data_IF_068270945501
#
_entry.id   IF_068270945501
#
_cell.length_a   1.000
_cell.length_b   1.000
_cell.length_c   1.000
_cell.angle_alpha   90.00
_cell.angle_beta   90.00
_cell.angle_gamma   90.00
#
_symmetry.space_group_name_H-M   'P 1'
#
loop_
_entity.id
_entity.type
_entity.pdbx_description
1 polymer ?
#
# COMPACT_ATOMS: atom_id res chain seq x y z
N UNK A 1 9.77 -9.34 -4.45
CA UNK A 1 9.49 -9.90 -2.70
C UNK A 1 10.36 -8.99 -1.82
N UNK A 2 9.81 -9.27 -0.35
CA UNK A 2 10.24 -7.87 0.41
C UNK A 2 10.35 -9.12 1.32
N UNK A 3 12.26 -8.86 1.40
CA UNK A 3 13.00 -10.16 2.25
C UNK A 3 13.80 -9.42 3.53
N UNK A 4 13.98 -10.21 4.61
CA UNK A 4 14.28 -10.33 6.32
C UNK A 4 15.30 -11.23 6.03
N UNK A 5 16.75 -11.19 5.77
CA UNK A 5 17.79 -11.73 5.64
C UNK A 5 17.41 -12.76 4.38
N UNK A 6 17.08 -14.32 4.72
CA UNK A 6 17.02 -14.80 3.55
C UNK A 6 15.57 -15.30 3.20
N UNK A 7 14.66 -15.01 4.38
CA UNK A 7 13.31 -15.22 4.65
C UNK A 7 12.56 -14.33 3.65
N UNK A 8 11.68 -14.83 2.68
CA UNK A 8 10.67 -13.91 1.91
C UNK A 8 9.68 -13.87 3.26
N UNK A 9 9.04 -12.18 3.43
CA UNK A 9 8.39 -12.08 4.41
C UNK A 9 6.97 -11.28 3.94
N UNK A 10 7.51 -10.97 2.65
CA UNK A 10 6.18 -10.39 2.03
C UNK A 10 6.34 -10.04 0.47
N UNK A 11 5.13 -9.37 -0.12
CA UNK A 11 5.81 -8.85 -1.15
C UNK A 11 5.21 -7.46 -1.71
N UNK A 12 5.87 -7.06 -3.04
CA UNK A 12 5.03 -5.55 -3.03
C UNK A 12 5.09 -5.40 -4.15
N UNK A 13 4.07 -4.55 -5.28
CA UNK A 13 4.16 -4.13 -6.62
C UNK A 13 4.37 -2.97 -6.76
N UNK A 14 5.40 -1.79 -7.26
CA UNK A 14 4.90 -0.85 -7.79
C UNK A 14 4.70 -0.42 -9.34
N UNK A 15 3.82 0.27 -9.55
CA UNK A 15 3.69 0.54 -10.86
C UNK A 15 4.01 1.98 -10.94
N UNK A 16 5.05 2.12 -11.92
CA UNK A 16 5.59 3.49 -12.15
C UNK A 16 5.94 3.53 -13.91
N UNK A 17 4.87 4.38 -14.23
CA UNK A 17 4.93 4.45 -15.69
C UNK A 17 6.15 5.71 -16.43
N UNK A 18 6.64 6.18 -15.43
CA UNK A 18 7.86 7.32 -15.55
C UNK A 18 7.03 8.36 -16.03
N UNK A 19 5.84 8.66 -16.07
CA UNK A 19 4.93 9.95 -16.52
C UNK A 19 4.33 10.64 -15.52
N UNK A 20 4.32 12.44 -15.97
CA UNK A 20 4.21 13.51 -14.96
C UNK A 20 2.91 13.40 -14.48
N UNK A 21 2.36 12.78 -15.78
CA UNK A 21 0.54 13.06 -16.13
C UNK A 21 0.25 11.58 -15.43
N UNK A 22 0.60 11.03 -14.64
CA UNK A 22 0.28 9.14 -13.87
C UNK A 22 0.55 8.78 -12.74
N UNK A 23 -0.05 8.93 -11.60
CA UNK A 23 0.33 8.48 -10.60
C UNK A 23 0.80 7.45 -10.69
N UNK A 24 1.61 6.89 -9.66
CA UNK A 24 2.30 5.59 -9.34
C UNK A 24 1.53 4.76 -8.53
N UNK A 25 1.12 3.76 -8.46
CA UNK A 25 0.63 2.68 -8.27
C UNK A 25 0.93 1.34 -7.28
N UNK A 26 0.58 1.62 -5.75
CA UNK A 26 1.16 0.24 -4.92
C UNK A 26 -0.19 -0.87 -5.03
N UNK A 27 0.09 -1.88 -5.63
CA UNK A 27 -0.54 -3.21 -5.94
C UNK A 27 -0.45 -4.50 -6.51
N UNK A 28 -0.17 -5.32 -5.08
CA UNK A 28 -0.39 -5.23 -4.08
C UNK A 28 0.44 -5.29 -2.90
N UNK A 29 0.73 -4.70 -1.33
CA UNK A 29 1.29 -5.15 -1.01
C UNK A 29 0.88 -5.86 0.16
N UNK A 30 1.53 -6.68 0.58
CA UNK A 30 1.02 -7.84 1.70
C UNK A 30 2.39 -8.37 2.66
N UNK A 31 2.07 -8.69 4.00
CA UNK A 31 3.36 -8.84 4.86
C UNK A 31 2.44 -10.64 5.35
N UNK A 32 3.40 -11.49 5.46
CA UNK A 32 2.78 -12.73 5.79
C UNK A 32 2.47 -12.27 7.12
N UNK A 33 1.31 -13.19 7.47
CA UNK A 33 0.88 -12.94 8.75
C UNK A 33 2.02 -12.77 10.34
N UNK A 34 2.98 -13.74 10.45
CA UNK A 34 4.14 -14.05 11.48
C UNK A 34 4.67 -12.88 11.31
N UNK A 35 5.03 -11.91 10.67
CA UNK A 35 5.82 -10.86 10.16
C UNK A 35 5.14 -9.33 10.28
N UNK A 36 3.00 -9.62 10.69
CA UNK A 36 3.10 -8.20 10.59
C UNK A 36 3.18 -7.81 12.36
N UNK A 37 2.76 -6.62 11.97
CA UNK A 37 3.07 -5.72 12.95
C UNK A 37 4.44 -5.24 13.77
N UNK A 38 5.34 -5.07 12.65
CA UNK A 38 6.89 -5.06 13.06
C UNK A 38 7.55 -4.18 12.42
N UNK A 39 6.53 -3.27 11.59
CA UNK A 39 7.02 -1.61 10.73
C UNK A 39 7.54 -2.21 9.51
N UNK A 40 7.67 -3.63 9.31
CA UNK A 40 8.17 -3.91 7.75
C UNK A 40 7.37 -3.30 6.71
N UNK A 41 5.95 -3.21 6.57
CA UNK A 41 5.19 -2.07 5.79
C UNK A 41 5.07 -1.05 5.54
N UNK A 42 5.89 -0.18 6.74
CA UNK A 42 6.07 1.36 7.00
C UNK A 42 7.23 1.74 6.32
N UNK A 43 8.20 0.68 6.72
CA UNK A 43 10.02 0.33 5.88
C UNK A 43 9.61 0.31 4.59
N UNK A 44 8.73 -0.75 3.92
CA UNK A 44 8.84 -0.83 2.38
C UNK A 44 8.71 0.16 1.79
N UNK A 45 7.21 1.12 2.12
CA UNK A 45 6.21 1.92 1.51
C UNK A 45 7.02 3.28 1.40
N UNK A 46 7.98 3.71 2.69
CA UNK A 46 8.99 4.75 2.43
C UNK A 46 10.51 4.40 1.97
N UNK A 47 10.77 3.49 1.97
CA UNK A 47 11.63 2.82 0.58
C UNK A 47 11.41 3.04 -0.96
N UNK A 48 9.82 2.63 -0.98
CA UNK A 48 9.32 2.75 -2.34
C UNK A 48 9.13 4.48 -2.85
N UNK A 49 8.76 5.45 -1.89
CA UNK A 49 8.67 6.78 -1.93
C UNK A 49 9.86 7.26 -2.14
N UNK A 50 10.82 7.49 -1.45
CA UNK A 50 12.63 7.46 -1.41
C UNK A 50 12.80 7.27 -3.00
N UNK A 51 12.56 6.18 -3.94
CA UNK A 51 12.96 5.48 -5.27
C UNK A 51 12.04 6.26 -6.11
N UNK A 52 10.91 6.56 -5.71
CA UNK A 52 9.90 6.82 -7.02
C UNK A 52 8.97 8.64 -6.35
N UNK A 53 10.10 9.29 -5.71
CA UNK A 53 9.20 9.96 -5.05
C UNK A 53 7.86 10.15 -4.11
N UNK A 54 7.88 11.65 -3.34
CA UNK A 54 6.69 11.00 -2.26
C UNK A 54 5.22 11.45 -2.34
N UNK A 55 5.54 11.68 -3.72
CA UNK A 55 3.83 12.37 -4.47
C UNK A 55 3.27 11.91 -5.44
N UNK A 56 2.12 11.81 -5.67
CA UNK A 56 1.39 11.06 -6.91
C UNK A 56 1.07 9.61 -6.77
N UNK A 57 1.04 9.12 -5.43
CA UNK A 57 0.50 8.31 -4.89
C UNK A 57 -0.27 7.64 -4.62
N UNK A 58 -1.13 6.15 -5.75
CA UNK A 58 -2.11 5.60 -5.39
C UNK A 58 -2.27 4.50 -4.84
N UNK A 59 -3.24 3.74 -4.06
CA UNK A 59 -3.64 2.51 -3.81
C UNK A 59 -5.07 2.11 -3.46
N UNK A 60 -5.19 0.87 -3.57
CA UNK A 60 -6.66 0.74 -3.16
C UNK A 60 -6.34 -0.66 -1.78
N UNK A 61 -7.17 -0.56 -0.87
CA UNK A 61 -7.02 -1.86 0.17
C UNK A 61 -8.52 -2.07 0.70
N UNK A 62 -8.78 -3.34 1.24
CA UNK A 62 -10.20 -3.46 1.87
C UNK A 62 -10.68 -2.75 3.00
N UNK A 63 -11.96 -1.90 3.08
CA UNK A 63 -12.09 -1.64 3.88
C UNK A 63 -11.99 -2.20 5.21
N UNK A 64 -12.36 -3.30 4.99
CA UNK A 64 -12.81 -4.53 6.79
C UNK A 64 -11.40 -4.51 7.15
N UNK A 65 -10.50 -4.48 5.92
CA UNK A 65 -8.63 -4.63 6.54
C UNK A 65 -8.67 -3.07 7.29
N UNK A 66 -8.84 -3.24 8.41
CA UNK A 66 -8.79 -1.84 9.42
C UNK A 66 -7.60 -1.53 9.74
N UNK A 67 -6.57 -2.60 10.12
CA UNK A 67 -4.96 -2.73 10.08
C UNK A 67 -4.26 -1.80 9.13
N UNK A 68 -5.03 -2.19 7.38
CA UNK A 68 -4.11 -1.19 6.37
C UNK A 68 -4.47 -0.20 6.10
N UNK A 69 -5.75 0.27 6.74
CA UNK A 69 -6.53 1.52 7.03
C UNK A 69 -5.43 2.07 7.71
N UNK A 70 -5.35 1.96 8.58
CA UNK A 70 -4.68 2.57 9.66
C UNK A 70 -3.18 3.04 9.36
N UNK A 71 -2.54 1.64 8.99
CA UNK A 71 -1.43 1.57 7.99
C UNK A 71 -0.90 2.97 7.36
N UNK A 72 -2.18 3.12 6.37
CA UNK A 72 -1.45 3.83 5.00
C UNK A 72 -2.40 5.24 5.57
N UNK A 73 -3.18 5.67 6.37
CA UNK A 73 -3.32 7.01 7.11
C UNK A 73 -2.45 7.24 8.02
N UNK A 74 -1.75 6.49 8.49
CA UNK A 74 -0.56 6.89 9.35
C UNK A 74 0.75 7.36 8.42
N UNK A 75 0.85 6.66 7.28
CA UNK A 75 1.86 7.10 6.29
C UNK A 75 1.89 8.37 5.71
N UNK A 76 0.49 8.80 5.64
CA UNK A 76 -0.15 10.67 5.20
C UNK A 76 -0.71 10.35 4.17
N UNK A 77 -1.37 8.79 3.49
CA UNK A 77 -2.45 8.70 2.44
C UNK A 77 -3.71 9.03 3.12
N UNK A 78 -4.47 9.62 2.45
CA UNK A 78 -5.95 9.88 2.52
C UNK A 78 -6.79 9.36 1.63
N UNK A 79 -7.94 8.79 2.24
CA UNK A 79 -8.79 8.78 0.75
C UNK A 79 -9.94 10.01 0.60
N UNK A 80 -10.05 9.45 -1.04
CA UNK A 80 -11.41 10.59 -1.30
C UNK A 80 -12.45 10.12 -1.75
N UNK A 81 -12.92 9.53 -0.65
CA UNK A 81 -13.69 9.30 -0.50
C UNK A 81 -14.43 8.22 -1.65
N UNK A 82 -13.93 7.58 -2.35
CA UNK A 82 -14.33 6.43 -3.47
C UNK A 82 -14.06 5.32 -3.01
N UNK A 83 -15.33 4.66 -3.03
CA UNK A 83 -15.35 3.15 -2.62
C UNK A 83 -15.97 2.18 -3.39
N UNK A 84 -15.75 0.73 -3.86
CA UNK A 84 -16.12 0.21 -4.82
C UNK A 84 -16.47 -0.97 -4.06
N UNK A 85 -17.50 -1.51 -4.16
CA UNK A 85 -18.39 -2.74 -3.19
C UNK A 85 -18.23 -3.93 -4.56
N UNK A 86 -17.40 -4.73 -3.51
CA UNK A 86 -16.97 -6.18 -4.66
C UNK A 86 -17.75 -6.82 -4.57
N UNK A 87 -18.51 -7.55 -3.19
CA UNK A 87 -19.56 -8.10 -3.29
C UNK A 87 -19.91 -7.75 -1.38
N UNK A 88 -21.77 -8.38 -1.10
CA UNK A 88 -21.33 -8.06 0.52
C UNK A 88 -20.83 -7.80 1.54
N UNK A 89 -19.64 -8.62 1.39
CA UNK A 89 -18.14 -8.95 2.63
C UNK A 89 -17.53 -7.92 1.95
N UNK A 90 -17.40 -7.45 0.99
CA UNK A 90 -15.77 -6.79 0.99
C UNK A 90 -15.92 -5.94 -0.45
N UNK A 91 -15.45 -4.23 0.69
CA UNK A 91 -15.44 -3.40 -0.31
C UNK A 91 -13.96 -2.61 -0.54
N UNK A 92 -13.51 -2.00 -1.96
CA UNK A 92 -12.45 -1.28 -1.83
C UNK A 92 -12.22 0.19 -1.16
N UNK A 93 -11.78 0.71 -0.47
CA UNK A 93 -11.60 1.75 -0.50
C UNK A 93 -10.38 2.38 -1.04
N UNK A 94 -9.96 3.48 -1.54
CA UNK A 94 -9.13 4.15 -2.74
C UNK A 94 -8.36 5.12 -1.90
N UNK A 95 -7.58 5.15 -1.56
CA UNK A 95 -5.75 6.12 -0.88
C UNK A 95 -5.30 6.69 -1.73
N UNK A 96 -4.87 8.23 -1.76
CA UNK A 96 -4.26 8.84 -2.11
C UNK A 96 -3.20 9.78 -1.66
N UNK A 97 -2.11 9.97 -2.32
CA UNK A 97 -0.90 10.88 -1.54
C UNK A 97 -0.48 11.74 -2.59
#
# INVERSE_FOLDING_TARGET
FICLGNKKVGAIRVIDSHREDRNKRISPLFILPEYQGKGIAQKVIRLCERIHGEKGWELDTILQEKGNCYLYEKMGYHTNGKVEMINDKLTLIFYEK
#
